data_IF_315843992587
#
_entry.id   IF_315843992587
#
_cell.length_a   1.000
_cell.length_b   1.000
_cell.length_c   1.000
_cell.angle_alpha   90.00
_cell.angle_beta   90.00
_cell.angle_gamma   90.00
#
_symmetry.space_group_name_H-M   'P 1'
#
loop_
_entity.id
_entity.type
_entity.pdbx_description
1 polymer ?
#
# COMPACT_ATOMS: atom_id res chain seq x y z
N UNK A 1 -5.17 -0.37 18.31
CA UNK A 1 -4.35 0.54 17.50
C UNK A 1 -4.90 1.56 17.01
N UNK A 2 -5.34 1.01 15.57
CA UNK A 2 -5.93 1.88 15.06
C UNK A 2 -6.89 3.38 15.17
N UNK A 3 -7.22 3.11 16.56
CA UNK A 3 -8.43 4.10 17.27
C UNK A 3 -7.39 4.92 18.26
N UNK A 4 -6.31 4.66 18.72
CA UNK A 4 -4.89 5.28 19.83
C UNK A 4 -3.89 5.30 18.96
N UNK A 5 -3.65 5.57 17.59
CA UNK A 5 -2.01 5.35 16.94
C UNK A 5 -1.40 6.97 17.60
N UNK A 6 -1.88 7.45 17.85
CA UNK A 6 -1.32 8.94 18.23
C UNK A 6 -0.80 9.04 19.92
N UNK A 7 -1.13 7.84 20.70
CA UNK A 7 -1.30 8.11 21.77
C UNK A 7 0.69 7.02 21.78
N UNK A 8 1.20 7.07 23.09
CA UNK A 8 2.29 6.49 23.17
C UNK A 8 2.19 4.72 23.64
N UNK A 9 1.66 4.39 22.65
CA UNK A 9 1.29 2.92 22.97
C UNK A 9 2.66 2.05 22.65
N UNK A 10 2.15 1.37 24.05
CA UNK A 10 3.77 0.49 24.59
C UNK A 10 3.11 -0.89 24.43
N UNK A 11 4.02 -2.16 24.14
CA UNK A 11 3.24 -3.60 23.93
C UNK A 11 2.79 -3.87 25.36
N UNK A 12 3.10 -3.43 26.49
CA UNK A 12 2.22 -3.68 27.92
C UNK A 12 1.33 -3.11 27.72
N UNK A 13 0.48 -2.19 27.35
CA UNK A 13 -0.67 -1.39 27.54
C UNK A 13 -1.38 -2.37 26.77
N UNK A 14 -0.73 -2.44 25.00
CA UNK A 14 -1.75 -3.41 23.81
C UNK A 14 -2.17 -4.59 24.53
N UNK A 15 -1.29 -5.29 25.45
CA UNK A 15 -1.28 -6.23 25.68
C UNK A 15 -2.68 -6.76 27.24
N UNK A 16 -2.29 -5.77 27.94
CA UNK A 16 -2.95 -5.63 29.43
C UNK A 16 -4.31 -5.19 28.66
N UNK A 17 -4.61 -4.12 27.56
CA UNK A 17 -6.05 -4.25 26.78
C UNK A 17 -7.04 -5.58 26.49
N UNK A 18 -5.89 -6.41 26.38
CA UNK A 18 -6.45 -8.16 25.79
C UNK A 18 -6.23 -9.48 26.72
N UNK A 19 -5.55 -9.02 28.35
CA UNK A 19 -5.74 -9.50 28.95
C UNK A 19 -4.75 -11.08 29.05
N UNK A 20 -3.62 -10.41 28.30
CA UNK A 20 -2.26 -11.39 27.92
C UNK A 20 -1.17 -10.77 28.34
N UNK A 21 0.03 -11.54 28.15
CA UNK A 21 1.50 -11.48 28.69
C UNK A 21 1.63 -10.95 27.04
N UNK A 22 2.63 -9.46 27.53
CA UNK A 22 3.25 -8.85 26.38
C UNK A 22 3.95 -9.67 25.36
N UNK A 23 4.96 -10.81 25.64
CA UNK A 23 5.27 -11.87 24.85
C UNK A 23 4.26 -13.01 23.91
N UNK A 24 3.42 -13.33 24.67
CA UNK A 24 2.18 -13.80 24.14
C UNK A 24 1.05 -13.38 23.23
N UNK A 25 1.16 -11.89 23.70
CA UNK A 25 0.59 -10.91 22.20
C UNK A 25 1.51 -10.58 21.13
N UNK A 26 2.70 -10.31 21.16
CA UNK A 26 3.85 -10.63 20.35
C UNK A 26 3.46 -11.24 19.29
N UNK A 27 3.81 -12.78 19.96
CA UNK A 27 3.97 -13.92 19.04
C UNK A 27 2.56 -14.62 18.35
N UNK A 28 1.66 -14.18 19.05
CA UNK A 28 0.07 -14.43 18.26
C UNK A 28 -0.27 -13.65 17.15
N UNK A 29 -0.02 -11.97 16.91
CA UNK A 29 0.04 -11.20 16.80
C UNK A 29 1.13 -11.38 15.56
N UNK A 30 2.04 -11.43 15.53
CA UNK A 30 3.19 -11.94 14.64
C UNK A 30 2.59 -12.41 13.86
N UNK A 31 2.09 -13.58 14.68
CA UNK A 31 1.58 -15.00 13.45
C UNK A 31 0.30 -14.77 12.94
N UNK A 32 -0.23 -13.89 13.14
CA UNK A 32 -2.09 -13.72 12.77
C UNK A 32 -1.45 -12.62 11.68
N UNK A 33 -0.95 -11.76 11.59
CA UNK A 33 -0.69 -10.24 11.04
C UNK A 33 0.74 -10.07 10.13
N UNK A 34 1.48 -11.42 9.71
CA UNK A 34 2.81 -11.66 9.75
C UNK A 34 3.89 -10.65 10.11
N UNK A 35 3.83 -9.77 11.13
CA UNK A 35 4.82 -8.01 11.43
C UNK A 35 4.51 -8.15 12.70
N UNK A 36 5.52 -7.57 13.59
CA UNK A 36 5.43 -7.12 14.74
C UNK A 36 4.57 -6.03 15.26
N UNK A 37 3.76 -5.77 16.15
CA UNK A 37 3.05 -4.99 16.94
C UNK A 37 3.28 -3.51 16.38
N UNK A 38 5.20 -3.35 16.97
CA UNK A 38 5.64 -2.29 16.73
C UNK A 38 5.78 -1.89 15.27
N UNK A 39 6.16 -2.74 14.43
CA UNK A 39 6.01 -2.46 13.05
C UNK A 39 4.36 -1.71 12.39
N UNK A 40 3.35 -2.85 13.00
CA UNK A 40 2.15 -2.22 12.47
C UNK A 40 2.02 -0.91 13.08
N UNK A 41 2.17 -0.56 13.92
CA UNK A 41 1.56 0.69 14.58
C UNK A 41 2.39 1.83 13.68
N UNK A 42 3.83 1.52 13.97
CA UNK A 42 4.07 2.36 12.56
C UNK A 42 3.95 2.46 11.00
N UNK A 43 3.46 1.34 10.49
CA UNK A 43 2.53 1.71 9.40
C UNK A 43 1.23 2.34 9.41
N UNK A 44 0.60 1.91 10.78
CA UNK A 44 -0.85 2.48 10.98
C UNK A 44 -0.05 4.77 11.31
N UNK A 45 0.36 4.51 11.79
CA UNK A 45 0.91 6.07 11.85
C UNK A 45 1.11 6.90 10.55
N UNK A 46 2.84 5.98 10.28
CA UNK A 46 2.57 6.25 8.61
C UNK A 46 1.55 6.39 7.71
N UNK A 47 0.53 5.85 7.52
CA UNK A 47 -0.73 5.60 7.05
C UNK A 47 -2.00 6.91 7.13
N UNK A 48 -1.78 7.38 8.20
CA UNK A 48 -2.37 8.62 8.91
C UNK A 48 -1.52 9.74 8.47
N UNK A 49 -0.32 9.85 8.29
CA UNK A 49 0.45 11.08 8.32
C UNK A 49 0.30 10.99 6.80
N UNK A 50 0.70 10.08 5.78
CA UNK A 50 0.15 10.22 4.25
C UNK A 50 -1.01 10.91 4.07
N UNK A 51 -2.23 10.56 4.76
CA UNK A 51 -3.82 10.76 4.59
C UNK A 51 -3.16 12.76 4.69
N UNK A 52 -2.88 12.59 5.95
CA UNK A 52 -2.80 14.12 7.12
C UNK A 52 -1.90 15.28 5.98
N UNK A 53 -1.11 14.62 5.23
CA UNK A 53 0.05 15.26 3.76
C UNK A 53 -0.96 15.48 2.59
N UNK A 54 -2.03 15.19 2.28
CA UNK A 54 -2.51 15.23 1.19
C UNK A 54 -4.09 15.61 1.22
N UNK A 55 -4.16 15.49 2.16
CA UNK A 55 -5.80 15.95 2.67
C UNK A 55 -5.93 17.22 2.98
N UNK A 56 -4.88 17.58 3.99
CA UNK A 56 -4.72 18.69 5.06
C UNK A 56 -3.54 19.89 4.73
N UNK A 57 -3.98 21.43 5.14
CA UNK A 57 -3.03 22.37 5.01
C UNK A 57 -1.87 21.96 6.45
N UNK A 58 -2.14 21.32 7.30
CA UNK A 58 -1.17 21.43 8.37
C UNK A 58 -0.01 21.20 8.20
N UNK A 59 0.90 21.72 8.86
CA UNK A 59 2.43 22.12 8.87
C UNK A 59 2.98 20.96 9.24
N UNK A 60 3.86 19.91 8.72
CA UNK A 60 4.49 18.89 8.66
C UNK A 60 4.82 18.63 10.42
N UNK A 61 5.23 19.84 10.87
CA UNK A 61 5.35 19.67 12.44
C UNK A 61 4.18 19.39 13.03
N UNK A 62 3.30 19.96 12.66
CA UNK A 62 1.14 19.64 13.38
C UNK A 62 0.71 18.07 13.12
N UNK A 63 1.54 17.85 11.93
CA UNK A 63 1.20 16.26 11.65
C UNK A 63 2.08 15.45 12.47
N UNK A 64 3.23 15.76 12.64
CA UNK A 64 4.05 14.73 13.54
C UNK A 64 3.91 14.42 14.70
N UNK A 65 3.08 15.63 15.41
CA UNK A 65 2.55 15.56 16.72
C UNK A 65 0.98 14.74 16.57
N UNK A 66 0.09 15.21 15.80
CA UNK A 66 -0.85 14.58 15.59
C UNK A 66 -1.00 13.02 14.85
N UNK A 67 0.50 12.05 14.36
CA UNK A 67 0.76 11.05 14.76
C UNK A 67 1.36 10.14 15.32
N UNK A 68 1.89 10.87 16.84
CA UNK A 68 2.41 10.42 17.94
C UNK A 68 3.97 10.09 17.55
N UNK A 69 4.38 11.03 17.02
CA UNK A 69 6.14 11.05 17.28
C UNK A 69 6.33 12.47 17.86
N UNK A 70 7.82 12.80 18.23
CA UNK A 70 7.78 13.44 19.40
C UNK A 70 8.75 14.35 18.53
N UNK A 71 9.04 13.94 17.52
CA UNK A 71 10.47 14.55 16.71
C UNK A 71 10.19 14.35 15.15
N UNK A 72 10.42 16.23 14.58
CA UNK A 72 10.11 16.36 13.07
C UNK A 72 11.33 15.47 12.31
N UNK A 73 12.65 15.99 12.80
CA UNK A 73 13.92 15.10 12.46
C UNK A 73 13.60 13.74 12.23
N UNK A 74 13.36 13.22 13.54
CA UNK A 74 13.45 11.55 13.52
C UNK A 74 11.84 11.06 12.32
N UNK A 75 10.47 12.03 12.57
CA UNK A 75 9.49 11.63 11.37
C UNK A 75 10.23 11.29 9.92
N UNK A 76 11.00 12.68 10.02
CA UNK A 76 11.41 13.10 8.70
C UNK A 76 12.19 11.97 7.96
N UNK A 77 13.14 11.53 8.63
CA UNK A 77 14.07 10.50 8.03
C UNK A 77 13.42 9.54 8.33
N UNK A 78 12.85 8.53 9.01
CA UNK A 78 11.74 7.46 8.46
C UNK A 78 10.75 7.51 7.64
N UNK A 79 10.20 8.74 7.46
CA UNK A 79 9.15 8.99 6.40
C UNK A 79 9.92 8.88 5.06
N UNK A 80 11.12 9.18 5.20
CA UNK A 80 11.79 9.23 3.49
C UNK A 80 12.36 7.85 3.44
N UNK A 81 12.67 7.47 4.48
CA UNK A 81 13.18 5.66 3.96
C UNK A 81 12.43 5.29 4.24
N UNK A 82 11.34 5.19 4.44
CA UNK A 82 9.99 4.10 4.36
C UNK A 82 9.38 4.41 3.00
N UNK A 83 8.64 5.32 2.45
CA UNK A 83 7.94 6.22 1.43
C UNK A 83 9.09 6.39 0.28
N UNK A 84 10.01 6.67 0.18
CA UNK A 84 11.12 7.45 -0.56
C UNK A 84 11.01 8.38 -1.27
N UNK A 85 10.53 9.91 -0.48
CA UNK A 85 9.77 10.43 -0.49
C UNK A 85 9.68 11.42 0.69
N UNK A 86 10.45 12.79 1.12
CA UNK A 86 10.15 13.54 1.73
C UNK A 86 8.67 13.50 2.16
N UNK A 87 8.24 14.33 3.25
CA UNK A 87 6.76 14.94 3.62
C UNK A 87 6.21 15.69 2.55
N UNK A 88 7.39 16.90 2.59
CA UNK A 88 7.07 18.03 1.23
C UNK A 88 6.99 17.77 -0.11
N UNK A 89 8.08 16.58 -0.41
CA UNK A 89 7.54 16.03 -1.96
C UNK A 89 6.08 15.63 -2.32
N UNK A 90 5.72 14.30 -0.58
CA UNK A 90 4.69 13.86 -0.77
C UNK A 90 3.07 14.98 -0.70
N UNK A 91 3.13 16.20 -0.52
CA UNK A 91 2.40 16.98 -0.42
C UNK A 91 2.09 16.92 -2.23
N UNK A 92 3.45 16.91 -3.17
CA UNK A 92 2.61 17.38 -4.48
C UNK A 92 1.34 16.20 -5.19
N UNK A 93 0.42 17.10 -5.29
CA UNK A 93 -0.69 17.02 -5.82
C UNK A 93 -0.67 15.70 -6.65
N UNK A 94 0.04 15.89 -7.20
CA UNK A 94 0.24 14.68 -8.50
C UNK A 94 0.90 12.89 -7.42
N UNK A 95 1.02 13.36 -6.50
CA UNK A 95 1.22 11.96 -5.47
C UNK A 95 -0.13 11.57 -4.90
N UNK A 96 -0.74 12.25 -5.05
CA UNK A 96 -2.36 12.27 -4.90
C UNK A 96 -3.13 11.10 -5.69
N UNK A 97 -2.91 11.96 -7.60
CA UNK A 97 -3.36 11.41 -8.40
C UNK A 97 -3.18 9.92 -8.70
N UNK A 98 -2.03 9.56 -8.15
CA UNK A 98 -1.13 8.36 -8.37
C UNK A 98 -1.65 7.24 -6.95
N UNK A 99 -1.87 7.93 -5.94
CA UNK A 99 -2.34 7.51 -4.39
C UNK A 99 -2.88 5.79 -5.02
N UNK A 100 -2.57 4.63 -4.23
CA UNK A 100 -3.13 3.57 -4.08
C UNK A 100 -3.10 3.60 -2.58
N UNK A 101 -4.62 3.37 -2.05
CA UNK A 101 -4.79 3.49 -0.64
C UNK A 101 -6.18 1.78 -0.70
N UNK A 102 -5.28 0.78 0.21
CA UNK A 102 -5.98 -0.34 0.85
C UNK A 102 -6.22 -0.47 2.10
N UNK A 103 -7.59 0.04 2.30
CA UNK A 103 -7.86 -0.07 4.10
C UNK A 103 -9.30 -0.31 4.13
N UNK A 104 -10.25 -0.42 5.78
CA UNK A 104 -11.41 -0.79 5.74
C UNK A 104 -12.31 0.54 5.55
N UNK A 105 -11.30 1.73 6.46
CA UNK A 105 -11.79 3.19 6.24
C UNK A 105 -12.33 3.93 4.53
N UNK A 106 -10.84 3.63 4.15
CA UNK A 106 -11.29 4.37 3.20
C UNK A 106 -10.24 3.51 1.64
N UNK A 107 -10.44 3.46 1.18
CA UNK A 107 -9.91 2.86 -0.52
C UNK A 107 -9.81 3.36 -1.88
N UNK A 108 -8.82 3.51 -2.38
CA UNK A 108 -8.78 3.94 -3.95
C UNK A 108 -7.84 3.72 -4.46
N UNK A 109 -7.96 2.95 -5.80
CA UNK A 109 -7.05 2.73 -6.48
C UNK A 109 -7.26 4.19 -7.66
N UNK A 110 -6.37 4.69 -8.98
CA UNK A 110 -6.01 5.49 -9.71
C UNK A 110 -6.75 4.71 -10.85
N UNK A 111 -7.20 5.42 -11.92
CA UNK A 111 -7.89 4.96 -13.16
C UNK A 111 -6.50 3.93 -13.71
N UNK A 112 -6.89 3.14 -14.27
CA UNK A 112 -6.41 2.28 -14.65
C UNK A 112 -5.34 2.55 -15.62
N UNK A 113 -5.63 3.88 -16.89
CA UNK A 113 -5.31 4.42 -18.10
C UNK A 113 -3.87 5.32 -16.87
N UNK A 114 -4.43 5.45 -16.20
CA UNK A 114 -3.26 6.60 -15.49
C UNK A 114 -2.11 5.63 -14.40
N UNK A 115 -2.24 4.86 -14.26
CA UNK A 115 -1.61 3.54 -14.05
C UNK A 115 -0.58 3.08 -15.06
N UNK A 116 -1.06 2.10 -16.07
CA UNK A 116 -0.54 2.12 -17.05
C UNK A 116 0.70 3.17 -17.51
N UNK A 117 -0.08 4.50 -17.87
CA UNK A 117 0.99 5.78 -18.10
C UNK A 117 1.88 5.69 -17.15
N UNK A 118 1.48 5.73 -15.85
CA UNK A 118 2.84 5.90 -14.83
C UNK A 118 3.84 4.63 -15.03
N UNK A 119 2.99 3.43 -15.46
CA UNK A 119 4.44 2.31 -15.23
C UNK A 119 5.75 2.52 -16.49
N UNK A 120 4.51 2.61 -17.54
CA UNK A 120 5.59 3.25 -19.28
C UNK A 120 6.43 4.26 -18.86
N UNK A 121 6.25 5.10 -17.58
CA UNK A 121 6.92 6.20 -17.78
C UNK A 121 8.56 5.72 -16.44
N UNK A 122 8.54 4.86 -15.91
CA UNK A 122 9.01 4.34 -14.81
C UNK A 122 10.45 4.07 -15.00
N UNK A 123 11.25 4.16 -14.23
CA UNK A 123 12.98 3.90 -14.37
C UNK A 123 13.21 2.34 -14.22
N UNK A 124 13.74 1.82 -15.27
CA UNK A 124 14.00 0.42 -14.88
C UNK A 124 15.12 0.41 -13.46
N UNK A 125 15.04 -0.92 -13.23
CA UNK A 125 15.99 -1.10 -11.83
C UNK A 125 17.22 -1.17 -12.27
N UNK A 126 18.26 -1.11 -11.81
CA UNK A 126 19.60 -1.63 -12.49
C UNK A 126 20.29 -2.46 -11.68
N UNK A 127 20.35 -3.56 -12.89
CA UNK A 127 20.56 -4.87 -12.69
C UNK A 127 20.17 -5.91 -13.17
N UNK A 128 20.38 -7.38 -13.01
CA UNK A 128 19.37 -8.31 -13.78
C UNK A 128 17.47 -8.30 -12.74
N UNK A 129 16.93 -7.96 -14.08
CA UNK A 129 15.47 -7.95 -13.47
C UNK A 129 14.43 -9.19 -14.27
N UNK A 130 13.87 -9.71 -13.80
CA UNK A 130 13.17 -11.18 -14.25
C UNK A 130 11.91 -10.94 -14.25
N UNK A 131 10.89 -11.70 -14.57
CA UNK A 131 9.44 -11.59 -14.51
C UNK A 131 8.65 -12.85 -13.51
N UNK A 132 7.76 -12.59 -12.99
CA UNK A 132 6.25 -13.54 -12.24
C UNK A 132 5.53 -13.47 -13.11
N UNK A 133 5.10 -14.33 -13.04
CA UNK A 133 3.74 -15.23 -13.65
C UNK A 133 2.83 -15.65 -12.75
N UNK A 134 1.47 -15.22 -12.49
CA UNK A 134 0.91 -15.84 -11.79
C UNK A 134 -0.80 -16.13 -12.12
N UNK A 135 -1.75 -16.17 -10.99
CA UNK A 135 -3.61 -16.23 -11.61
C UNK A 135 -3.39 -15.41 -10.28
N UNK A 136 -4.88 -14.59 -10.28
CA UNK A 136 -5.82 -14.21 -9.59
C UNK A 136 -6.98 -14.54 -9.55
N UNK A 137 -7.49 -14.99 -8.11
CA UNK A 137 -8.94 -15.53 -8.05
C UNK A 137 -9.74 -14.09 -7.27
N UNK A 138 -10.69 -13.54 -8.39
CA UNK A 138 -11.66 -12.61 -8.19
C UNK A 138 -13.13 -13.37 -7.45
N UNK A 139 -13.55 -12.55 -6.77
CA UNK A 139 -15.00 -13.24 -6.02
C UNK A 139 -15.98 -12.77 -7.13
N UNK A 140 -17.02 -14.01 -7.29
CA UNK A 140 -17.63 -13.67 -8.24
C UNK A 140 -18.64 -12.19 -7.98
N UNK A 141 -18.83 -11.88 -6.75
CA UNK A 141 -19.40 -10.46 -6.67
C UNK A 141 -18.47 -9.18 -6.91
N UNK A 142 -17.46 -9.22 -7.12
CA UNK A 142 -16.85 -8.32 -7.64
C UNK A 142 -16.99 -8.15 -8.86
N UNK A 143 -17.62 -8.93 -9.84
CA UNK A 143 -17.83 -8.57 -11.31
C UNK A 143 -16.56 -8.23 -12.09
N UNK A 144 -16.99 -7.01 -12.95
CA UNK A 144 -15.76 -6.64 -13.58
C UNK A 144 -14.97 -5.79 -12.81
N UNK A 145 -13.64 -5.73 -13.10
CA UNK A 145 -12.83 -5.35 -12.13
C UNK A 145 -11.42 -4.42 -12.70
N UNK A 146 -10.72 -3.48 -12.00
CA UNK A 146 -9.66 -2.56 -12.55
C UNK A 146 -8.77 -3.81 -11.55
N UNK A 147 -7.16 -4.30 -11.81
CA UNK A 147 -6.68 -4.85 -10.99
C UNK A 147 -5.38 -4.16 -10.98
N UNK A 148 -4.41 -3.62 -9.94
CA UNK A 148 -3.47 -3.64 -9.71
C UNK A 148 -2.37 -5.23 -9.25
N UNK A 149 -1.42 -5.49 -9.70
CA UNK A 149 -1.18 -6.41 -9.56
C UNK A 149 0.72 -6.04 -9.17
N UNK A 150 1.10 -6.17 -7.69
CA UNK A 150 2.25 -4.54 -7.62
C UNK A 150 3.49 -5.90 -6.82
N UNK A 151 4.54 -5.79 -6.93
CA UNK A 151 5.45 -6.32 -6.00
C UNK A 151 6.27 -5.19 -5.05
N UNK A 152 6.74 -5.80 -3.97
CA UNK A 152 7.01 -4.75 -2.96
C UNK A 152 8.11 -5.76 -2.27
N UNK A 153 9.10 -4.79 -1.64
CA UNK A 153 10.15 -5.59 -0.89
C UNK A 153 9.68 -6.24 0.32
N UNK A 154 8.75 -5.81 1.24
CA UNK A 154 7.83 -6.00 2.12
C UNK A 154 6.75 -5.96 2.46
N UNK A 155 5.81 -6.66 3.41
CA UNK A 155 5.14 -7.38 3.83
C UNK A 155 3.63 -6.40 4.01
N UNK A 156 4.00 -5.39 4.32
CA UNK A 156 3.25 -3.88 4.86
C UNK A 156 3.89 -2.61 3.73
N UNK A 157 3.43 -2.21 2.50
CA UNK A 157 4.54 -1.45 1.68
C UNK A 157 4.24 -0.14 2.41
N UNK A 158 5.15 0.41 2.31
CA UNK A 158 5.92 1.78 2.80
C UNK A 158 5.79 3.22 1.35
N UNK A 159 6.66 2.56 0.41
CA UNK A 159 7.02 2.86 -0.44
C UNK A 159 6.59 2.99 -1.87
N UNK A 160 6.76 2.91 -2.81
CA UNK A 160 6.32 2.45 -4.85
C UNK A 160 6.96 1.06 -4.34
N UNK A 161 5.77 0.07 -5.49
CA UNK A 161 6.48 -1.22 -5.80
C UNK A 161 7.45 -0.90 -6.60
N UNK A 162 8.41 -2.18 -6.65
CA UNK A 162 9.38 -2.49 -7.23
C UNK A 162 9.03 -2.58 -8.75
N UNK A 163 7.88 -2.88 -9.08
CA UNK A 163 7.18 -3.28 -10.28
C UNK A 163 5.66 -3.67 -10.08
N UNK A 164 5.18 -4.16 -11.29
CA UNK A 164 3.79 -3.73 -10.74
C UNK A 164 2.83 -3.84 -12.47
N UNK A 165 2.16 -4.82 -12.44
CA UNK A 165 1.42 -4.63 -13.88
C UNK A 165 -0.46 -4.10 -13.67
N UNK A 166 -1.18 -3.77 -14.81
CA UNK A 166 -2.21 -3.38 -14.29
C UNK A 166 -3.52 -4.06 -15.76
N UNK A 167 -4.40 -4.88 -15.06
CA UNK A 167 -5.66 -5.56 -15.95
C UNK A 167 -6.53 -5.32 -15.29
N UNK A 168 -7.85 -6.06 -16.43
CA UNK A 168 -8.92 -5.96 -16.07
C UNK A 168 -9.06 -6.94 -16.27
N UNK A 169 -9.75 -7.78 -15.08
CA UNK A 169 -10.56 -8.83 -14.91
C UNK A 169 -12.30 -9.09 -14.73
N UNK A 170 -12.48 -10.75 -14.42
CA UNK A 170 -13.74 -10.88 -13.79
C UNK A 170 -13.08 -12.45 -13.72
N UNK A 171 -13.37 -13.07 -12.31
CA UNK A 171 -13.43 -14.15 -11.64
C UNK A 171 -12.07 -14.62 -11.74
N UNK A 172 -11.21 -15.58 -11.81
CA UNK A 172 -9.83 -15.87 -12.43
C UNK A 172 -9.38 -15.46 -13.82
N UNK A 173 -7.80 -15.14 -13.74
CA UNK A 173 -7.28 -14.37 -14.52
C UNK A 173 -5.21 -14.58 -14.61
N UNK A 174 -4.99 -14.54 -15.68
CA UNK A 174 -3.25 -14.52 -15.61
C UNK A 174 -2.71 -13.22 -15.46
N UNK A 175 -1.72 -13.25 -15.26
CA UNK A 175 -0.88 -11.98 -14.81
C UNK A 175 0.46 -12.09 -15.20
N UNK A 176 1.33 -11.55 -15.66
CA UNK A 176 3.18 -11.12 -15.40
C UNK A 176 2.98 -10.00 -15.24
N UNK A 177 4.55 -9.45 -14.24
CA UNK A 177 4.84 -8.61 -13.54
C UNK A 177 5.81 -9.11 -14.58
N UNK A 178 6.89 -7.83 -14.92
CA UNK A 178 7.97 -7.66 -15.42
C UNK A 178 8.60 -6.98 -15.30
N UNK A 179 10.37 -6.70 -15.09
CA UNK A 179 11.01 -5.82 -14.65
C UNK A 179 11.42 -5.84 -13.17
N UNK A 180 11.17 -7.20 -12.79
CA UNK A 180 11.38 -7.20 -10.57
C UNK A 180 12.72 -7.51 -10.40
N UNK A 181 13.36 -7.52 -9.37
CA UNK A 181 14.89 -7.78 -9.24
C UNK A 181 14.62 -8.84 -8.53
N UNK A 182 16.14 -9.13 -8.34
CA UNK A 182 16.41 -10.60 -7.80
C UNK A 182 16.41 -10.47 -6.34
N UNK A 183 15.61 -11.23 -5.54
CA UNK A 183 15.57 -11.37 -3.97
C UNK A 183 14.27 -11.87 -3.49
N UNK A 184 13.86 -11.62 -2.48
CA UNK A 184 12.90 -11.56 -1.72
C UNK A 184 11.65 -10.75 -2.48
N UNK A 185 10.60 -11.17 -2.84
CA UNK A 185 9.36 -10.16 -2.89
C UNK A 185 8.01 -10.75 -2.40
N UNK A 186 7.17 -9.44 -1.51
CA UNK A 186 5.41 -9.98 -1.88
C UNK A 186 5.05 -9.53 -3.08
N UNK A 187 4.28 -10.14 -3.18
CA UNK A 187 3.28 -9.95 -4.40
C UNK A 187 2.07 -9.36 -3.54
N UNK A 188 1.08 -8.46 -3.88
CA UNK A 188 -0.38 -7.74 -3.99
C UNK A 188 -0.77 -7.76 -4.87
N UNK A 189 -2.50 -7.93 -4.96
CA UNK A 189 -2.72 -7.49 -6.02
C UNK A 189 -4.36 -6.57 -5.17
N UNK A 190 -4.50 -5.66 -6.04
CA UNK A 190 -5.51 -5.09 -5.42
C UNK A 190 -6.60 -4.67 -6.66
N UNK A 191 -7.95 -4.69 -6.14
CA UNK A 191 -8.93 -5.08 -7.21
C UNK A 191 -10.24 -4.06 -7.18
N UNK A 192 -10.30 -3.10 -7.50
CA UNK A 192 -11.53 -1.92 -7.79
C UNK A 192 -12.44 -2.83 -8.32
N UNK A 193 -14.24 -2.69 -8.03
CA UNK A 193 -15.16 -2.82 -9.64
C UNK A 193 -14.96 -1.89 -9.93
N UNK A 194 -16.17 -2.34 -11.38
CA UNK A 194 -15.94 -1.17 -12.37
C UNK A 194 -17.32 -0.85 -12.59
N UNK A 195 -17.82 0.32 -13.00
CA UNK A 195 -19.31 0.98 -13.54
C UNK A 195 -20.07 0.86 -12.22
N UNK A 196 -21.41 0.20 -11.95
CA UNK A 196 -22.42 0.80 -11.35
C UNK A 196 -22.00 0.09 -9.89
N UNK A 197 -20.69 -1.14 -9.26
CA UNK A 197 -19.99 -1.93 -8.48
C UNK A 197 -19.15 -1.12 -7.70
N UNK A 198 -18.48 0.36 -9.04
CA UNK A 198 -17.25 0.93 -8.42
C UNK A 198 -18.21 1.72 -7.33
N UNK A 199 -19.62 2.32 -7.29
CA UNK A 199 -19.95 3.28 -6.50
C UNK A 199 -19.81 2.00 -5.08
N UNK A 200 -19.80 1.08 -4.75
CA UNK A 200 -19.74 0.34 -3.51
C UNK A 200 -18.90 1.45 -2.31
N UNK A 201 -17.79 1.17 -3.18
CA UNK A 201 -16.82 1.85 -2.64
C UNK A 201 -15.89 0.93 -2.33
N UNK A 202 -16.37 -0.83 -2.91
CA UNK A 202 -15.75 -2.17 -2.32
C UNK A 202 -14.31 -2.01 -2.80
N UNK A 203 -13.29 -2.99 -2.34
CA UNK A 203 -12.04 -3.13 -2.59
C UNK A 203 -11.75 -4.62 -2.44
N UNK A 204 -11.08 -4.99 -3.08
CA UNK A 204 -10.78 -6.89 -2.84
C UNK A 204 -8.87 -6.45 -2.96
N UNK A 205 -8.57 -7.62 -2.01
CA UNK A 205 -6.81 -7.71 -1.77
C UNK A 205 -6.61 -8.92 -1.82
N UNK A 206 -5.54 -9.22 -2.30
CA UNK A 206 -4.65 -10.63 -1.72
C UNK A 206 -3.57 -10.56 -1.77
N UNK A 207 -3.00 -11.20 -1.31
CA UNK A 207 -1.39 -11.02 -1.35
C UNK A 207 -0.31 -12.57 -1.54
N UNK A 208 0.28 -12.91 -1.22
CA UNK A 208 1.49 -13.94 -1.40
C UNK A 208 1.36 -14.54 0.16
N UNK A 209 1.74 -15.70 1.02
CA UNK A 209 1.15 -15.97 1.76
C UNK A 209 3.43 -15.69 2.81
N UNK A 210 4.15 -15.82 1.88
CA UNK A 210 5.90 -15.86 2.04
C UNK A 210 6.06 -14.69 0.90
N UNK A 211 7.81 -14.30 1.47
CA UNK A 211 8.20 -13.80 -0.17
C UNK A 211 8.36 -14.92 -0.96
N UNK A 212 8.44 -14.21 -2.18
CA UNK A 212 8.24 -14.92 -3.17
C UNK A 212 10.41 -14.68 -3.81
N UNK A 213 10.98 -15.60 -3.51
CA UNK A 213 12.68 -15.80 -4.51
C UNK A 213 12.18 -15.89 -5.85
N UNK A 214 13.17 -14.18 -6.65
CA UNK A 214 12.93 -14.43 -7.63
C UNK A 214 14.31 -14.09 -7.96
N UNK A 215 14.90 -14.96 -9.20
CA UNK A 215 16.09 -15.39 -9.51
C UNK A 215 16.17 -15.90 -11.00
N UNK A 216 17.72 -15.59 -11.84
CA UNK A 216 17.67 -16.21 -12.92
C UNK A 216 17.08 -17.69 -13.11
N UNK A 217 16.76 -17.81 -13.99
CA UNK A 217 16.47 -19.57 -14.43
C UNK A 217 14.95 -19.75 -13.77
N UNK A 218 14.67 -19.07 -12.58
CA UNK A 218 13.85 -19.87 -11.68
C UNK A 218 12.32 -19.64 -12.24
N UNK A 219 11.36 -20.10 -13.32
CA UNK A 219 9.39 -19.65 -13.12
C UNK A 219 9.36 -19.73 -11.89
N UNK A 220 8.70 -18.51 -11.54
CA UNK A 220 8.07 -18.09 -10.10
C UNK A 220 6.31 -17.90 -10.78
N UNK A 221 5.78 -18.58 -10.30
CA UNK A 221 4.56 -18.62 -10.33
C UNK A 221 3.60 -18.59 -8.68
N UNK A 222 2.94 -17.40 -8.98
CA UNK A 222 1.83 -17.22 -8.08
C UNK A 222 0.37 -17.42 -7.73
N UNK A 223 0.13 -17.95 -6.98
CA UNK A 223 -1.38 -17.63 -7.19
C UNK A 223 -1.94 -16.71 -5.88
N UNK A 224 -2.66 -16.12 -6.48
CA UNK A 224 -3.59 -15.16 -5.06
C UNK A 224 -5.32 -15.11 -5.56
N UNK A 225 -5.66 -15.52 -3.89
CA UNK A 225 -6.79 -15.24 -4.06
C UNK A 225 -7.51 -13.99 -3.40
N UNK A 226 -8.13 -12.96 -4.13
CA UNK A 226 -8.60 -11.63 -3.59
C UNK A 226 -10.12 -11.98 -2.69
N UNK A 227 -10.48 -11.73 -1.85
CA UNK A 227 -10.89 -10.99 -0.91
C UNK A 227 -11.45 -9.71 -0.60
N UNK A 228 -12.59 -9.13 -0.11
CA UNK A 228 -12.87 -7.99 0.69
C UNK A 228 -11.89 -7.57 1.84
N UNK A 229 -11.48 -5.63 1.51
CA UNK A 229 -10.78 -5.77 2.53
C UNK A 229 -11.06 -5.92 4.24
N UNK A 230 -10.53 -6.30 5.16
CA UNK A 230 -11.02 -6.32 5.95
C UNK A 230 -10.50 -5.49 7.63
N UNK A 231 -11.26 -5.01 8.61
CA UNK A 231 -10.32 -4.17 9.93
C UNK A 231 -9.17 -4.56 10.20
N UNK A 232 -8.82 -5.97 10.19
CA UNK A 232 -7.82 -6.54 10.39
C UNK A 232 -6.47 -6.44 9.18
N UNK A 233 -6.57 -6.00 7.90
CA UNK A 233 -6.02 -5.96 7.07
C UNK A 233 -4.49 -4.98 7.49
N UNK A 234 -4.06 -5.42 6.97
CA UNK A 234 -2.47 -4.02 7.39
C UNK A 234 -2.88 -2.88 6.02
N UNK A 235 -3.03 -1.90 6.59
CA UNK A 235 -3.30 -0.71 5.89
C UNK A 235 -2.32 -0.16 4.71
N UNK A 236 -2.57 -0.01 3.28
CA UNK A 236 -1.45 0.33 2.45
C UNK A 236 -1.92 1.45 2.16
N UNK A 237 -1.06 2.34 1.89
CA UNK A 237 -0.79 4.19 1.14
C UNK A 237 0.20 3.85 0.26
N UNK A 238 0.38 3.44 -1.09
CA UNK A 238 1.63 3.82 -1.96
C UNK A 238 1.17 4.44 -2.56
N UNK A 239 2.07 5.28 -3.44
CA UNK A 239 1.61 5.83 -4.85
C UNK A 239 3.04 5.24 -5.91
N UNK A 240 2.07 5.16 -6.54
CA UNK A 240 2.85 4.63 -8.45
C UNK A 240 3.94 5.72 -8.87
N UNK A 241 3.50 7.23 -8.24
CA UNK A 241 4.75 8.25 -8.73
C UNK A 241 5.78 7.70 -8.02
N UNK A 242 6.94 8.01 -9.47
CA UNK A 242 8.56 8.25 -9.39
C UNK A 242 9.01 9.57 -8.49
N UNK A 243 9.82 9.53 -7.56
CA UNK A 243 10.86 11.14 -6.91
C UNK A 243 10.81 12.19 -7.96
N UNK A 244 11.43 11.48 -9.16
CA UNK A 244 12.41 11.99 -10.35
C UNK A 244 11.51 12.16 -11.75
N UNK A 245 10.51 12.27 -11.97
CA UNK A 245 9.86 12.88 -13.17
C UNK A 245 9.06 13.98 -13.21
N UNK A 246 9.66 15.14 -13.55
CA UNK A 246 9.12 16.18 -13.70
C UNK A 246 8.30 16.23 -15.49
N UNK A 247 7.20 15.70 -15.03
CA UNK A 247 6.37 15.73 -16.47
C UNK A 247 5.57 17.44 -15.90
N UNK A 248 5.76 17.82 -17.29
CA UNK A 248 4.51 19.14 -17.28
C UNK A 248 3.22 19.02 -17.24
N UNK A 249 2.62 19.94 -16.47
CA UNK A 249 1.50 19.94 -16.23
C UNK A 249 0.33 19.90 -17.38
N UNK A 250 -0.26 18.71 -17.89
CA UNK A 250 -1.77 19.08 -18.32
C UNK A 250 -2.75 18.14 -17.27
N UNK A 251 -3.05 18.35 -16.34
CA UNK A 251 -4.45 17.54 -15.85
C UNK A 251 -4.91 17.97 -14.76
N UNK A 252 -6.37 17.29 -14.99
CA UNK A 252 -7.48 18.16 -14.21
C UNK A 252 -7.65 17.47 -12.69
N UNK A 253 -7.56 18.62 -11.72
CA UNK A 253 -7.82 18.04 -10.12
C UNK A 253 -8.74 17.01 -10.00
N UNK A 254 -8.87 15.58 -10.04
CA UNK A 254 -8.98 14.36 -10.04
C UNK A 254 -9.44 14.36 -8.04
N UNK A 255 -11.09 14.36 -7.88
CA UNK A 255 -11.35 14.44 -6.48
C UNK A 255 -11.17 13.14 -5.33
N UNK A 256 -10.22 12.57 -5.73
CA UNK A 256 -9.92 11.71 -4.54
C UNK A 256 -10.40 11.10 -3.13
N UNK A 257 -9.46 12.31 -2.65
CA UNK A 257 -9.39 12.24 -1.52
C UNK A 257 -10.52 13.40 -0.09
N UNK A 258 -11.56 13.53 -1.52
CA UNK A 258 -12.27 14.56 -0.29
C UNK A 258 -13.82 13.72 0.00
N UNK A 259 -13.61 12.50 0.09
CA UNK A 259 -15.18 11.43 0.92
C UNK A 259 -14.15 10.98 1.83
N UNK A 260 -13.76 11.50 3.02
CA UNK A 260 -14.54 11.29 4.10
C UNK A 260 -14.47 12.30 5.54
N UNK A 261 -14.88 13.09 5.45
CA UNK A 261 -15.03 14.10 6.72
C UNK A 261 -16.37 14.07 7.36
N UNK A 262 -17.13 13.74 7.90
CA UNK A 262 -18.25 14.02 9.01
C UNK A 262 -18.17 13.08 10.02
#
# INVERSE_FOLDING_TARGET
MHKRYCDPLTLNEIAAEVFVSPYHFSRVFSRAVGVTPGKYLTSVRLFAAKRLLLTTALTVSDIVCSVGYNSVGTFTSRFTRAVGMSPTQYRDPKVAELLVVASHEYSCLPPAEEMRRARRLRTRPEGPSHSISGAIDLPDEAGQTDVLVAVFPEAIPQGAPVAYEVLSAKGRAEFTVADVPTGPHVVIALAVPKGDRARSGRMFMGSSRHPVNIARGLRTYVHLSLSEVQETDAPIAVTLAEPTVSVESRFSRSACIRQTVA
#
